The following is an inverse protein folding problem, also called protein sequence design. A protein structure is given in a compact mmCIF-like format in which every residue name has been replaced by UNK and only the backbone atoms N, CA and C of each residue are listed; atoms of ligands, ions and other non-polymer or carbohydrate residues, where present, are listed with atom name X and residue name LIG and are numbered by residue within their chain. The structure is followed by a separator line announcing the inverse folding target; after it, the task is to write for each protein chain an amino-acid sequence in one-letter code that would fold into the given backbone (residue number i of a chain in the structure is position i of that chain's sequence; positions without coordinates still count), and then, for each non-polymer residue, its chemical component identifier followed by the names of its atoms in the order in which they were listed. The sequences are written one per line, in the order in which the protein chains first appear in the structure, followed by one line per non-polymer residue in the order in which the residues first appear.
data_IF_052966350881
#
_entry.id   IF_052966350881
#
_cell.length_a   1.000
_cell.length_b   1.000
_cell.length_c   1.000
_cell.angle_alpha   90.00
_cell.angle_beta   90.00
_cell.angle_gamma   90.00
#
_symmetry.space_group_name_H-M   'P 1'
#
loop_
_entity.id
_entity.type
_entity.pdbx_description
1 polymer ?
#
# COMPACT_ATOMS: atom_id res chain seq x y z
N UNK A 1 -10.37 -8.05 -7.34
CA UNK A 1 -11.46 -7.90 -8.72
C UNK A 1 -12.11 -6.19 -9.22
N UNK A 2 -12.51 -5.51 -8.48
CA UNK A 2 -12.48 -4.15 -8.60
C UNK A 2 -11.51 -3.52 -9.07
N UNK A 3 -10.37 -3.73 -8.58
CA UNK A 3 -9.27 -2.91 -8.95
C UNK A 3 -8.96 -3.22 -10.47
N UNK A 4 -9.06 -4.37 -10.72
CA UNK A 4 -9.24 -4.98 -12.22
C UNK A 4 -10.38 -4.00 -12.96
N UNK A 5 -11.26 -4.26 -12.49
CA UNK A 5 -12.38 -3.53 -13.25
C UNK A 5 -12.19 -2.19 -13.88
N UNK A 6 -12.09 -1.75 -12.64
CA UNK A 6 -11.26 -0.21 -12.67
C UNK A 6 -10.42 0.41 -13.74
N UNK A 7 -9.48 -0.63 -14.12
CA UNK A 7 -8.52 -0.19 -14.83
C UNK A 7 -9.25 -0.89 -16.20
N UNK A 8 -9.79 -1.98 -16.51
CA UNK A 8 -10.62 -2.20 -17.63
C UNK A 8 -10.98 -1.38 -18.13
N UNK A 9 -12.40 -0.81 -17.73
CA UNK A 9 -12.77 0.44 -17.82
C UNK A 9 -12.41 1.62 -18.37
N UNK A 10 -11.34 1.71 -17.87
CA UNK A 10 -10.75 2.85 -18.09
C UNK A 10 -9.38 3.78 -19.31
N UNK A 11 -9.14 2.03 -19.76
CA UNK A 11 -7.70 2.59 -20.28
C UNK A 11 -7.67 1.61 -21.42
N UNK A 12 -7.00 2.42 -22.46
CA UNK A 12 -7.38 1.81 -24.32
C UNK A 12 -5.18 1.33 -23.83
N UNK A 13 -4.76 0.57 -24.72
CA UNK A 13 -3.50 0.22 -24.90
C UNK A 13 -2.63 1.43 -25.05
N UNK A 14 -1.59 1.85 -24.37
CA UNK A 14 -0.22 2.48 -24.01
C UNK A 14 -1.48 3.75 -23.25
N UNK A 15 -1.89 3.78 -22.45
CA UNK A 15 -2.74 4.55 -21.87
C UNK A 15 -1.95 4.74 -20.61
N UNK A 16 -1.35 5.83 -19.95
CA UNK A 16 -0.75 5.55 -18.68
C UNK A 16 -1.54 6.11 -17.40
N UNK A 17 -1.08 5.02 -15.94
CA UNK A 17 -1.59 5.47 -14.88
C UNK A 17 -0.08 5.53 -13.84
N UNK A 18 -0.42 6.68 -12.95
CA UNK A 18 0.48 7.05 -11.70
C UNK A 18 0.64 6.45 -10.90
N UNK A 19 1.39 5.84 -10.51
CA UNK A 19 1.31 4.55 -9.46
C UNK A 19 2.17 5.04 -8.35
N UNK A 20 2.15 4.88 -7.53
CA UNK A 20 3.19 5.01 -6.09
C UNK A 20 4.38 4.45 -6.14
N UNK A 21 5.76 4.44 -5.67
CA UNK A 21 6.85 3.79 -5.36
C UNK A 21 7.58 4.01 -4.16
N UNK A 22 7.71 2.82 -3.39
CA UNK A 22 7.06 1.31 -3.08
C UNK A 22 5.15 1.48 -3.32
N UNK A 23 5.07 0.71 -4.24
CA UNK A 23 2.77 0.06 -4.20
C UNK A 23 2.93 -0.84 -4.00
N UNK A 24 1.77 -1.41 -3.47
CA UNK A 24 0.98 -2.80 -3.91
C UNK A 24 1.07 -3.06 -5.52
N UNK A 25 1.25 -4.36 -5.47
CA UNK A 25 1.98 -4.96 -6.81
C UNK A 25 0.60 -5.07 -8.04
N UNK A 26 -0.53 -5.24 -6.92
CA UNK A 26 -1.46 -5.74 -7.78
C UNK A 26 -2.12 -4.67 -8.71
N UNK A 27 -1.67 -3.05 -8.23
CA UNK A 27 -2.34 -2.44 -9.40
C UNK A 27 -1.38 -1.86 -10.52
N UNK A 28 -0.02 -1.70 -10.37
CA UNK A 28 1.14 -2.41 -11.57
C UNK A 28 0.33 -3.72 -12.76
N UNK A 29 0.38 -4.69 -12.12
CA UNK A 29 -0.32 -5.41 -12.85
C UNK A 29 -1.68 -5.10 -13.09
N UNK A 30 -3.08 -4.70 -12.88
CA UNK A 30 -4.06 -4.57 -13.13
C UNK A 30 -3.85 -3.01 -14.52
N UNK A 31 -2.95 -2.39 -14.32
CA UNK A 31 -2.66 -1.48 -15.27
C UNK A 31 -2.50 -1.94 -16.77
N UNK A 32 -1.40 -2.83 -16.29
CA UNK A 32 -0.71 -4.09 -17.30
C UNK A 32 -1.84 -5.06 -18.49
N UNK A 33 -1.99 -5.74 -17.07
CA UNK A 33 -3.64 -6.32 -18.08
C UNK A 33 -4.60 -5.77 -18.83
N UNK A 34 -4.70 -4.42 -18.57
CA UNK A 34 -5.80 -3.84 -19.36
C UNK A 34 -5.39 -2.69 -20.62
N UNK A 35 -4.05 -3.43 -20.94
CA UNK A 35 -3.45 -2.56 -21.98
C UNK A 35 -2.48 -1.39 -21.46
N UNK A 36 -2.63 -0.86 -20.70
CA UNK A 36 -1.96 0.45 -20.02
C UNK A 36 -0.14 0.55 -19.11
N UNK A 37 -0.10 1.74 -19.12
CA UNK A 37 1.44 1.30 -18.62
C UNK A 37 1.75 2.23 -17.36
N UNK A 38 1.58 1.51 -16.48
CA UNK A 38 2.42 1.99 -15.04
C UNK A 38 3.60 3.10 -15.40
N UNK A 39 3.51 4.20 -14.54
CA UNK A 39 4.16 5.12 -14.47
C UNK A 39 4.25 5.10 -12.83
N UNK A 40 5.58 4.84 -12.47
CA UNK A 40 5.56 5.09 -10.80
C UNK A 40 6.46 6.62 -10.51
N UNK A 41 5.60 6.69 -9.40
CA UNK A 41 6.15 8.11 -9.22
C UNK A 41 6.86 7.80 -7.54
N UNK A 42 8.04 8.13 -7.07
CA UNK A 42 9.09 8.44 -5.60
C UNK A 42 7.85 8.81 -4.53
N UNK A 43 7.70 7.44 -3.82
CA UNK A 43 7.34 7.96 -2.37
C UNK A 43 8.76 8.33 -1.70
N UNK A 44 9.25 9.04 -0.93
CA UNK A 44 10.52 9.04 -0.70
C UNK A 44 10.55 9.19 0.60
N UNK A 45 12.12 7.77 1.15
CA UNK A 45 12.01 7.50 2.33
C UNK A 45 12.63 8.59 3.19
N UNK A 46 13.45 9.21 2.64
CA UNK A 46 13.62 10.83 3.23
C UNK A 46 12.64 11.99 4.06
N UNK A 47 11.40 11.80 3.65
CA UNK A 47 10.60 12.54 3.75
C UNK A 47 9.26 11.71 4.30
N UNK A 48 9.43 10.65 4.99
CA UNK A 48 8.55 9.77 5.66
C UNK A 48 7.59 8.76 4.43
N UNK A 49 7.93 9.09 3.08
CA UNK A 49 7.20 7.79 2.19
C UNK A 49 6.11 8.59 1.66
N UNK A 50 6.46 10.20 1.77
CA UNK A 50 5.35 10.61 1.30
C UNK A 50 5.89 11.04 -0.29
N UNK A 51 4.40 10.95 -1.13
CA UNK A 51 4.75 11.45 -2.52
C UNK A 51 5.42 12.57 -2.91
N UNK A 52 6.11 12.48 -3.86
CA UNK A 52 7.22 13.48 -4.47
C UNK A 52 6.18 14.14 -5.18
N UNK A 53 5.95 15.47 -5.27
CA UNK A 53 4.77 15.86 -5.71
C UNK A 53 5.91 16.81 -7.12
N UNK A 54 6.86 16.94 -6.96
CA UNK A 54 7.61 16.99 -8.52
C UNK A 54 7.86 16.15 -9.17
N UNK A 55 8.43 15.05 -8.45
CA UNK A 55 8.18 13.87 -9.22
C UNK A 55 6.93 13.00 -10.36
N UNK A 56 5.82 13.44 -9.10
CA UNK A 56 4.53 13.28 -10.07
C UNK A 56 4.73 13.77 -11.08
N UNK A 57 4.30 15.23 -11.02
CA UNK A 57 4.01 15.92 -12.24
C UNK A 57 5.56 15.59 -13.51
N UNK A 58 6.66 15.86 -12.96
CA UNK A 58 7.61 15.49 -14.00
C UNK A 58 7.02 14.04 -14.87
N UNK A 59 6.48 12.79 -14.06
CA UNK A 59 6.00 11.55 -15.11
C UNK A 59 4.62 11.84 -15.87
N UNK A 60 3.95 12.97 -15.55
CA UNK A 60 2.69 13.22 -16.50
C UNK A 60 3.08 13.57 -17.96
N UNK A 61 2.27 13.07 -18.88
CA UNK A 61 2.55 13.10 -20.44
C UNK A 61 0.92 13.21 -20.85
N UNK A 62 0.58 13.35 -22.34
CA UNK A 62 -0.18 12.93 -22.74
C UNK A 62 -0.88 12.27 -22.83
N UNK A 63 -0.72 11.19 -22.52
CA UNK A 63 -1.46 9.49 -22.22
C UNK A 63 -1.60 9.21 -20.42
N UNK A 64 -1.29 10.12 -19.72
CA UNK A 64 -1.60 10.10 -18.64
C UNK A 64 -3.00 10.41 -18.15
N UNK A 65 -3.83 9.17 -17.95
CA UNK A 65 -5.43 9.03 -17.65
C UNK A 65 -5.56 9.32 -15.81
N UNK A 66 -4.66 8.59 -14.80
CA UNK A 66 -4.89 8.89 -13.57
C UNK A 66 -3.99 8.50 -12.76
N UNK A 67 -4.76 9.14 -11.39
CA UNK A 67 -3.13 9.20 -10.36
C UNK A 67 -3.70 8.14 -9.58
N UNK A 68 -3.12 7.17 -9.31
CA UNK A 68 -3.48 6.43 -7.85
C UNK A 68 -2.80 6.71 -6.57
N UNK A 69 -3.38 6.78 -5.27
CA UNK A 69 -3.01 7.13 -4.05
C UNK A 69 -3.28 5.72 -3.32
N UNK A 70 -2.32 5.21 -2.69
CA UNK A 70 -2.70 4.53 -1.43
C UNK A 70 -2.11 5.05 -0.26
N UNK A 71 -2.82 5.23 0.13
CA UNK A 71 -3.29 6.04 2.25
C UNK A 71 -4.14 5.24 2.87
N UNK A 72 -3.89 4.64 3.86
CA UNK A 72 -1.93 4.15 4.27
C UNK A 72 -1.36 3.85 3.39
N UNK A 73 -0.38 3.16 2.97
CA UNK A 73 0.36 3.40 1.99
C UNK A 73 1.16 1.30 2.41
N UNK A 74 0.72 0.44 1.25
CA UNK A 74 1.53 -0.74 1.79
C UNK A 74 2.26 -0.63 0.40
N UNK A 75 4.06 -0.88 1.24
CA UNK A 75 4.66 -1.30 2.20
C UNK A 75 4.78 -0.72 3.20
N UNK A 76 4.94 0.71 3.35
CA UNK A 76 5.12 1.44 4.36
C UNK A 76 5.00 1.92 5.27
N UNK A 77 3.52 1.70 5.39
CA UNK A 77 3.11 2.08 6.57
C UNK A 77 2.59 3.45 6.77
N UNK A 78 2.93 4.45 5.78
CA UNK A 78 2.83 5.95 5.96
C UNK A 78 1.10 6.43 5.82
N UNK A 79 0.98 7.49 6.68
CA UNK A 79 0.14 7.64 6.21
C UNK A 79 0.24 9.61 6.05
N UNK A 80 -0.41 9.87 4.83
CA UNK A 80 -0.51 11.14 4.05
C UNK A 80 -0.92 12.38 4.57
N UNK A 81 -0.20 13.28 5.09
CA UNK A 81 -0.67 14.40 5.38
C UNK A 81 -1.92 15.25 4.37
N UNK A 82 -2.61 15.81 4.87
CA UNK A 82 -3.42 16.80 4.21
C UNK A 82 -2.74 17.73 3.56
N UNK A 83 -1.70 18.55 3.22
CA UNK A 83 -0.76 19.51 2.28
C UNK A 83 -0.46 18.64 1.27
N UNK A 84 0.28 16.77 1.56
CA UNK A 84 0.25 16.25 0.20
C UNK A 84 -1.04 16.01 -0.27
N UNK A 85 -2.31 15.72 0.02
CA UNK A 85 -3.34 14.78 -1.07
C UNK A 85 -3.65 16.51 -1.42
N UNK A 86 -4.04 17.20 -0.78
CA UNK A 86 -4.27 18.52 -1.45
C UNK A 86 -3.14 19.09 -2.62
N UNK A 87 -1.69 18.53 -2.81
CA UNK A 87 -0.56 18.87 -3.57
C UNK A 87 -1.15 18.35 -5.02
N UNK A 88 -1.46 16.73 -4.89
CA UNK A 88 -1.73 15.70 -5.42
C UNK A 88 -3.11 16.21 -6.47
N UNK A 89 -3.95 16.35 -5.05
CA UNK A 89 -5.56 17.42 -6.13
C UNK A 89 -4.81 18.60 -6.95
N UNK A 90 -4.19 19.57 -6.71
CA UNK A 90 -3.91 20.32 -7.78
C UNK A 90 -3.07 19.92 -9.00
N UNK A 91 -2.39 18.93 -8.86
CA UNK A 91 -1.65 18.06 -9.81
C UNK A 91 -2.63 17.16 -10.94
N UNK A 92 -3.88 16.61 -10.37
CA UNK A 92 -4.89 16.28 -10.97
C UNK A 92 -5.24 17.17 -11.58
N UNK A 93 -5.95 18.27 -11.06
CA UNK A 93 -6.95 19.31 -11.77
C UNK A 93 -6.24 19.57 -12.87
N UNK A 94 -4.77 19.75 -12.58
CA UNK A 94 -4.10 20.56 -14.15
C UNK A 94 -4.05 20.21 -14.91
N UNK A 95 -4.01 18.86 -14.99
CA UNK A 95 -3.83 17.53 -16.03
C UNK A 95 -5.45 16.76 -16.00
N UNK A 96 -6.18 17.14 -14.92
CA UNK A 96 -7.82 16.51 -15.55
C UNK A 96 -7.72 14.68 -15.77
N UNK A 97 -6.78 14.59 -14.12
CA UNK A 97 -6.65 12.85 -14.16
C UNK A 97 -7.84 12.69 -13.13
N UNK A 98 -7.88 11.39 -13.37
CA UNK A 98 -8.93 10.34 -12.59
C UNK A 98 -8.29 10.18 -11.46
N UNK A 99 -8.52 10.26 -10.09
CA UNK A 99 -7.72 9.97 -8.95
C UNK A 99 -8.58 9.04 -8.33
N UNK A 100 -7.75 7.88 -8.28
CA UNK A 100 -7.78 6.65 -7.62
C UNK A 100 -7.47 6.44 -6.13
N UNK A 101 -8.36 6.04 -5.36
CA UNK A 101 -7.97 6.20 -3.80
C UNK A 101 -7.95 4.86 -3.06
N UNK A 102 -6.81 4.15 -3.15
CA UNK A 102 -6.57 2.48 -2.37
C UNK A 102 -6.56 3.06 -0.59
N UNK A 103 -8.05 3.00 0.14
CA UNK A 103 -7.97 3.52 1.26
C UNK A 103 -8.50 1.91 2.08
N UNK A 104 -7.90 0.73 1.57
CA UNK A 104 -8.17 -0.41 2.41
C UNK A 104 -7.42 -0.55 3.86
N UNK A 105 -6.62 0.51 4.55
CA UNK A 105 -6.22 0.40 6.33
C UNK A 105 -6.95 1.74 6.52
N UNK A 106 -7.39 2.22 6.15
CA UNK A 106 -7.93 4.03 6.91
C UNK A 106 -8.51 3.86 8.19
N UNK A 107 -8.71 2.78 8.95
CA UNK A 107 -8.86 2.68 10.42
C UNK A 107 -7.84 1.90 10.92
N UNK A 108 -6.61 0.83 10.28
CA UNK A 108 -5.73 0.87 10.46
C UNK A 108 -4.71 2.01 11.04
N UNK A 109 -5.31 2.60 11.79
CA UNK A 109 -3.60 4.03 12.04
C UNK A 109 -3.65 4.36 13.80
N UNK A 110 -2.32 4.48 13.97
CA UNK A 110 -1.54 4.50 15.42
C UNK A 110 -1.57 5.74 15.55
N UNK A 111 -1.12 5.84 16.84
CA UNK A 111 -0.92 7.53 17.65
C UNK A 111 -1.54 8.59 17.29
N UNK A 112 -3.47 8.04 17.44
CA UNK A 112 -4.52 8.68 17.59
C UNK A 112 -4.54 9.62 16.37
N UNK A 113 -3.71 9.33 15.18
CA UNK A 113 -3.61 9.87 14.05
C UNK A 113 -4.53 10.05 13.52
N UNK A 114 -4.68 10.45 12.10
CA UNK A 114 -6.77 10.68 12.08
C UNK A 114 -6.32 10.17 9.77
N UNK A 115 -6.81 9.36 9.08
CA UNK A 115 -6.70 9.01 8.22
C UNK A 115 -7.78 10.27 7.29
N UNK A 116 -7.21 10.90 6.17
CA UNK A 116 -8.23 12.07 5.18
C UNK A 116 -8.37 10.61 4.16
N UNK A 117 -9.59 10.76 3.81
CA UNK A 117 -9.59 10.39 2.63
C UNK A 117 -9.82 11.73 1.45
N UNK A 118 -8.76 11.54 0.20
CA UNK A 118 -8.56 12.14 -0.70
C UNK A 118 -9.90 12.48 -1.05
N UNK A 119 -10.66 11.86 -1.34
CA UNK A 119 -12.21 12.38 -2.07
C UNK A 119 -12.42 13.39 -1.39
N UNK A 120 -12.66 13.58 0.23
CA UNK A 120 -13.05 14.79 1.19
C UNK A 120 -13.14 15.95 0.66
N UNK A 121 -11.57 16.26 0.01
CA UNK A 121 -11.15 17.40 -0.50
C UNK A 121 -11.60 18.08 -1.11
N UNK A 122 -12.04 17.77 -2.36
CA UNK A 122 -12.35 17.95 -3.14
C UNK A 122 -13.69 17.45 -3.87
N UNK A 123 -14.40 18.12 -4.60
CA UNK A 123 -15.72 17.87 -5.59
C UNK A 123 -15.96 18.26 -7.01
N UNK A 124 -14.74 18.72 -7.88
CA UNK A 124 -14.88 19.08 -8.68
C UNK A 124 -13.82 18.14 -9.70
N UNK A 125 -13.02 16.76 -8.83
CA UNK A 125 -12.64 16.46 -10.00
C UNK A 125 -13.28 14.72 -9.65
N UNK A 126 -12.76 13.94 -10.49
CA UNK A 126 -13.18 12.15 -10.74
C UNK A 126 -12.81 11.40 -9.77
N UNK A 127 -13.25 11.11 -8.47
CA UNK A 127 -12.46 10.32 -7.39
C UNK A 127 -13.23 8.99 -7.54
N UNK A 128 -12.57 7.77 -7.41
CA UNK A 128 -12.79 6.27 -7.36
C UNK A 128 -12.36 5.82 -6.09
N UNK A 129 -12.59 5.64 -4.94
CA UNK A 129 -12.46 5.14 -3.92
C UNK A 129 -12.55 3.77 -3.39
N UNK A 130 -11.63 2.49 -3.27
CA UNK A 130 -11.60 1.77 -3.24
C UNK A 130 -11.46 1.02 -1.45
N UNK A 131 -12.20 0.36 -1.33
CA UNK A 131 -12.33 0.06 0.68
C UNK A 131 -12.75 -1.70 0.48
N UNK A 132 -12.74 -1.99 1.45
CA UNK A 132 -13.13 -3.56 2.02
C UNK A 132 -12.95 -4.70 3.57
N UNK A 133 -13.58 -5.36 3.52
CA UNK A 133 -13.68 -6.24 4.98
C UNK A 133 -12.50 -6.92 5.42
N UNK A 134 -11.29 -6.53 4.40
CA UNK A 134 -10.08 -7.59 4.27
C UNK A 134 -9.24 -6.89 5.62
N UNK A 135 -8.99 -5.69 5.67
CA UNK A 135 -7.95 -5.25 6.64
C UNK A 135 -8.60 -4.84 7.89
N UNK A 136 -9.60 -3.50 7.73
CA UNK A 136 -10.06 -2.70 8.80
C UNK A 136 -11.11 -4.00 9.67
N UNK A 137 -11.10 -4.61 9.29
CA UNK A 137 -12.42 -5.83 9.80
C UNK A 137 -11.77 -7.02 9.96
N UNK A 138 -10.68 -7.12 9.63
CA UNK A 138 -10.20 -8.83 9.99
C UNK A 138 -10.87 -9.81 9.25
N UNK A 139 -11.50 -9.52 7.74
CA UNK A 139 -12.66 -10.24 7.13
C UNK A 139 -11.99 -10.31 5.82
N UNK A 140 -10.64 -11.05 5.63
CA UNK A 140 -9.97 -10.90 3.89
C UNK A 140 -10.89 -12.07 3.85
N UNK A 141 -11.45 -13.10 4.34
CA UNK A 141 -11.88 -14.39 3.78
C UNK A 141 -13.54 -14.18 3.32
N UNK A 142 -13.96 -12.72 3.97
CA UNK A 142 -15.09 -13.03 3.17
C UNK A 142 -15.00 -12.70 2.06
N UNK A 143 -13.65 -12.57 1.09
CA UNK A 143 -13.73 -11.60 -0.20
C UNK A 143 -14.68 -10.78 -0.58
N UNK A 144 -14.84 -9.49 0.68
CA UNK A 144 -15.70 -8.65 -0.22
C UNK A 144 -15.02 -7.42 0.37
N UNK A 145 -15.59 -6.48 -1.04
CA UNK A 145 -15.00 -5.04 -0.78
C UNK A 145 -16.11 -3.69 -1.54
N UNK A 146 -15.76 -2.73 -1.66
CA UNK A 146 -16.49 -2.19 -2.36
C UNK A 146 -15.54 -0.92 -3.32
N UNK A 147 -16.40 0.02 -4.11
CA UNK A 147 -15.66 0.98 -5.05
C UNK A 147 -16.92 1.72 -4.65
N UNK A 148 -15.92 3.43 -4.58
CA UNK A 148 -16.95 4.35 -4.41
C UNK A 148 -16.87 5.26 -5.47
N UNK A 149 -17.65 5.93 -6.61
CA UNK A 149 -17.18 7.12 -7.43
C UNK A 149 -18.46 8.09 -7.04
N UNK A 150 -17.56 9.46 -6.66
CA UNK A 150 -17.84 10.92 -5.95
C UNK A 150 -16.67 11.79 -6.65
N UNK A 151 -17.50 12.84 -6.62
CA UNK A 151 -17.26 14.17 -7.11
C UNK A 151 -17.90 14.26 -8.66
N UNK A 152 -17.14 15.04 -9.22
CA UNK A 152 -17.40 15.63 -10.87
C UNK A 152 -17.33 14.30 -11.31
N UNK A 153 -18.73 14.07 -11.91
CA UNK A 153 -19.29 12.94 -12.75
C UNK A 153 -19.99 13.08 -14.07
N UNK A 154 -20.01 14.31 -14.53
CA UNK A 154 -20.34 15.26 -15.41
C UNK A 154 -19.72 14.50 -16.60
N UNK A 155 -18.25 14.26 -16.70
CA UNK A 155 -17.39 13.92 -18.34
C UNK A 155 -17.08 12.04 -17.82
N UNK A 156 -18.03 11.21 -16.91
CA UNK A 156 -17.18 10.52 -16.65
C UNK A 156 -18.78 9.37 -17.11
N UNK A 157 -19.46 9.54 -17.91
CA UNK A 157 -20.47 9.06 -17.87
C UNK A 157 -20.04 7.61 -18.82
N UNK A 158 -19.67 7.56 -19.61
CA UNK A 158 -18.54 6.28 -20.30
C UNK A 158 -17.83 5.38 -19.20
N UNK A 159 -17.34 6.22 -18.48
CA UNK A 159 -16.48 5.21 -17.45
C UNK A 159 -17.52 4.50 -16.63
N UNK A 160 -18.37 5.05 -16.26
CA UNK A 160 -19.17 4.65 -14.97
C UNK A 160 -20.12 3.43 -15.45
N UNK A 161 -20.61 3.83 -17.05
CA UNK A 161 -21.14 2.72 -17.83
C UNK A 161 -20.50 1.76 -17.85
N UNK A 162 -19.30 1.58 -18.42
CA UNK A 162 -18.12 0.71 -18.38
C UNK A 162 -18.04 -0.42 -17.04
N UNK A 163 -17.97 0.04 -15.94
CA UNK A 163 -17.58 -0.09 -14.66
C UNK A 163 -19.22 -0.95 -14.47
N UNK A 164 -20.34 -1.04 -14.33
CA UNK A 164 -21.82 -1.31 -14.71
C UNK A 164 -21.67 -2.33 -15.58
N UNK A 165 -21.54 -2.05 -16.68
CA UNK A 165 -21.02 -3.57 -17.40
C UNK A 165 -20.25 -4.44 -17.41
N UNK A 166 -19.59 -4.55 -16.99
CA UNK A 166 -18.16 -5.39 -16.15
C UNK A 166 -18.72 -5.94 -15.58
N UNK A 167 -19.61 -5.51 -13.92
CA UNK A 167 -20.46 -5.69 -13.09
C UNK A 167 -21.50 -7.06 -13.70
N UNK A 168 -21.98 -6.00 -14.74
CA UNK A 168 -23.40 -7.32 -15.45
C UNK A 168 -22.97 -8.10 -16.08
N UNK A 169 -21.60 -8.22 -16.33
CA UNK A 169 -21.15 -9.59 -17.23
C UNK A 169 -20.56 -10.46 -15.85
N UNK A 170 -20.10 -10.10 -14.98
CA UNK A 170 -19.82 -10.49 -13.70
C UNK A 170 -20.61 -11.56 -13.12
N UNK A 171 -22.01 -10.93 -13.19
CA UNK A 171 -22.98 -11.17 -12.05
C UNK A 171 -23.25 -10.91 -10.91
N UNK A 172 -23.81 -12.42 -9.94
CA UNK A 172 -23.26 -12.19 -8.40
C UNK A 172 -22.26 -12.32 -8.16
N UNK A 173 -21.93 -11.44 -7.60
CA UNK A 173 -20.51 -11.54 -6.38
C UNK A 173 -20.72 -12.02 -5.03
N UNK A 174 -19.69 -12.41 -4.55
CA UNK A 174 -20.38 -13.24 -2.82
C UNK A 174 -21.26 -12.31 -2.44
N UNK A 175 -22.57 -12.91 -2.52
CA UNK A 175 -23.94 -12.57 -1.31
C UNK A 175 -23.54 -12.06 0.07
N UNK A 176 -23.12 -13.82 0.87
CA UNK A 176 -22.77 -13.25 1.96
C UNK A 176 -21.84 -12.30 2.61
N UNK A 177 -21.00 -12.53 1.65
CA UNK A 177 -19.48 -11.25 2.39
C UNK A 177 -20.63 -9.64 1.64
N UNK A 178 -21.43 -9.34 1.22
CA UNK A 178 -21.78 -8.26 0.77
C UNK A 178 -22.91 -7.73 2.10
N UNK A 179 -23.63 -8.57 2.45
CA UNK A 179 -24.61 -8.67 3.66
C UNK A 179 -24.18 -8.53 5.22
N UNK A 180 -22.31 -8.88 4.94
CA UNK A 180 -21.76 -8.59 5.93
C UNK A 180 -21.13 -7.22 6.22
N UNK A 181 -20.65 -6.51 5.10
CA UNK A 181 -20.84 -5.24 4.92
C UNK A 181 -21.33 -4.16 5.60
N UNK A 182 -22.88 -3.95 5.59
CA UNK A 182 -23.36 -3.24 6.50
C UNK A 182 -23.34 -3.45 7.94
N UNK A 183 -23.30 -4.92 8.38
CA UNK A 183 -22.59 -5.03 9.84
C UNK A 183 -21.60 -4.80 10.22
N UNK A 184 -20.85 -4.84 9.64
CA UNK A 184 -19.32 -4.56 9.53
C UNK A 184 -19.03 -3.02 9.94
N UNK A 185 -19.69 -2.17 9.34
CA UNK A 185 -19.97 -0.35 8.77
C UNK A 185 -20.73 0.13 9.85
N UNK A 186 -21.75 -0.50 10.35
CA UNK A 186 -22.71 0.03 11.55
C UNK A 186 -22.71 -0.68 12.47
N UNK A 187 -21.59 -1.83 12.93
CA UNK A 187 -21.34 -2.57 14.41
C UNK A 187 -20.05 -2.03 15.14
N UNK A 188 -19.39 -2.43 15.96
CA UNK A 188 -18.89 -2.12 16.81
C UNK A 188 -17.01 -1.91 15.89
N UNK A 189 -16.41 -1.12 16.29
CA UNK A 189 -14.94 -0.85 15.69
C UNK A 189 -13.95 -1.50 16.00
N UNK A 190 -13.73 -2.87 15.96
CA UNK A 190 -12.79 -3.48 17.13
C UNK A 190 -11.57 -3.25 16.83
N UNK A 191 -11.14 -2.67 15.70
CA UNK A 191 -10.00 -2.35 15.15
C UNK A 191 -9.11 -1.14 16.46
N UNK A 192 -10.38 -0.19 16.60
CA UNK A 192 -9.73 0.56 17.48
C UNK A 192 -9.08 0.58 19.23
N UNK A 193 -9.60 -0.66 19.08
CA UNK A 193 -8.97 -1.38 20.18
C UNK A 193 -7.15 -1.58 20.27
N UNK A 194 -7.52 -2.34 18.79
CA UNK A 194 -6.13 -2.97 18.55
C UNK A 194 -5.01 -1.96 18.00
N UNK A 195 -5.78 -0.58 17.83
CA UNK A 195 -4.40 0.13 17.29
C UNK A 195 -4.13 1.22 18.43
N UNK A 196 -5.15 1.16 19.46
CA UNK A 196 -5.03 1.75 20.74
C UNK A 196 -3.63 1.61 21.57
N UNK A 197 -2.68 2.76 22.01
CA UNK A 197 -1.55 2.46 22.83
C UNK A 197 -1.89 0.51 23.84
N UNK A 198 -2.65 0.66 24.67
CA UNK A 198 -3.13 -0.97 24.93
C UNK A 198 -3.13 -2.12 24.26
N UNK A 199 -3.31 -1.66 23.24
CA UNK A 199 -3.82 -2.35 21.96
C UNK A 199 -2.79 -3.74 21.50
N UNK A 200 -3.12 -4.46 20.87
CA UNK A 200 -2.11 -5.37 20.66
C UNK A 200 -1.34 -5.13 19.10
N UNK A 201 -1.62 -4.50 18.44
CA UNK A 201 -1.23 -4.25 16.82
C UNK A 201 -0.35 -3.13 17.61
N UNK A 202 -0.95 -2.14 18.40
CA UNK A 202 0.46 -0.78 18.49
C UNK A 202 1.72 -1.63 19.09
N UNK A 203 1.66 -2.27 20.35
CA UNK A 203 2.61 -3.10 21.25
C UNK A 203 3.00 -3.99 20.44
N UNK A 204 3.08 -4.56 19.27
CA UNK A 204 3.41 -5.50 18.29
C UNK A 204 4.70 -4.46 17.12
N UNK A 205 3.75 -3.64 16.85
CA UNK A 205 4.23 -2.82 16.19
C UNK A 205 5.78 -1.75 16.73
N UNK A 206 5.56 -1.35 17.91
CA UNK A 206 6.62 -0.63 18.58
C UNK A 206 7.69 -1.50 18.91
N UNK A 207 7.23 -3.27 19.81
CA UNK A 207 8.41 -4.39 19.35
C UNK A 207 8.94 -4.42 18.21
N UNK A 208 8.44 -4.46 17.50
CA UNK A 208 9.05 -4.74 15.83
C UNK A 208 9.92 -4.01 15.36
N UNK A 209 9.59 -2.57 15.54
CA UNK A 209 10.02 -1.21 15.49
C UNK A 209 11.87 -0.93 16.26
N UNK A 210 11.48 -1.35 17.13
CA UNK A 210 12.83 -1.22 18.49
C UNK A 210 13.59 -2.34 18.00
N UNK A 211 13.20 -3.58 17.99
CA UNK A 211 14.14 -4.69 17.75
C UNK A 211 14.58 -4.59 16.31
N UNK A 212 14.31 -4.05 15.19
CA UNK A 212 14.64 -3.89 13.88
C UNK A 212 15.99 -2.91 13.60
N UNK A 213 15.36 -1.50 14.33
CA UNK A 213 16.14 -0.27 14.14
C UNK A 213 17.61 -0.62 15.06
N UNK A 214 17.20 -1.47 16.26
CA UNK A 214 18.61 -2.17 16.89
C UNK A 214 19.32 -3.04 16.35
N UNK A 215 19.27 -3.27 15.13
CA UNK A 215 20.53 -3.95 14.62
C UNK A 215 20.90 -3.41 13.90
N UNK A 216 22.30 -3.59 13.97
CA UNK A 216 23.37 -2.80 13.12
C UNK A 216 23.63 -2.74 12.03
N UNK A 217 23.24 -1.79 10.73
CA UNK A 217 23.07 -1.45 9.59
C UNK A 217 21.56 -1.54 9.08
N UNK A 218 20.55 -1.32 9.63
CA UNK A 218 19.26 -1.63 9.82
C UNK A 218 18.54 -0.49 10.00
N UNK A 219 17.82 0.51 9.23
CA UNK A 219 17.33 1.81 9.40
C UNK A 219 15.61 1.91 9.36
N UNK A 220 14.87 2.08 9.31
CA UNK A 220 13.27 2.31 9.49
C UNK A 220 12.58 3.32 9.41
N UNK A 221 11.65 4.10 8.74
CA UNK A 221 10.65 4.84 9.01
C UNK A 221 9.31 4.12 9.94
N UNK A 222 9.36 5.01 11.11
CA UNK A 222 8.48 4.32 12.11
C UNK A 222 6.93 4.33 11.03
N UNK A 223 5.97 3.16 10.56
CA UNK A 223 5.00 3.44 10.42
C UNK A 223 3.98 3.55 11.06
N UNK A 224 3.14 4.85 10.65
CA UNK A 224 1.69 5.83 11.03
C UNK A 224 0.73 4.62 10.92
N UNK A 225 0.33 3.72 10.42
CA UNK A 225 -0.50 2.92 9.58
C UNK A 225 -0.15 1.79 9.17
N UNK A 226 -1.58 0.81 8.67
CA UNK A 226 -1.30 -0.64 8.24
C UNK A 226 -0.50 -1.59 9.18
N UNK A 227 -0.10 -2.83 8.55
CA UNK A 227 0.48 -3.38 9.22
C UNK A 227 1.98 -3.78 9.13
N UNK A 228 2.75 -3.04 8.86
CA UNK A 228 3.90 -3.36 7.81
C UNK A 228 4.79 -2.20 8.40
N UNK A 229 6.25 -2.86 8.53
CA UNK A 229 7.51 -2.47 8.59
C UNK A 229 8.43 -2.17 7.56
N UNK A 230 8.97 -1.33 6.42
CA UNK A 230 9.43 -1.49 5.41
C UNK A 230 11.31 -1.19 5.78
N UNK A 231 11.57 -1.44 6.26
CA UNK A 231 13.33 -1.43 6.82
C UNK A 231 14.32 -1.62 5.47
N UNK A 232 15.20 -0.34 5.49
CA UNK A 232 16.18 -0.73 5.04
C UNK A 232 17.32 -1.12 5.53
N UNK A 233 18.18 -2.25 4.74
CA UNK A 233 19.42 -2.35 4.59
C UNK A 233 20.46 -2.04 4.32
N UNK A 234 21.71 -1.23 4.86
CA UNK A 234 22.58 -0.57 4.51
C UNK A 234 23.53 -0.95 3.57
N UNK A 235 23.48 -0.50 2.22
CA UNK A 235 24.49 -1.07 1.40
C UNK A 235 25.62 -1.52 1.26
N UNK A 236 26.43 -0.51 2.05
CA UNK A 236 27.68 -0.45 2.63
C UNK A 236 28.14 -1.54 3.68
N UNK A 237 26.76 -2.07 4.34
CA UNK A 237 26.98 -3.57 5.12
C UNK A 237 26.41 -4.70 4.58
N UNK A 238 25.48 -4.34 4.02
CA UNK A 238 25.09 -5.75 3.52
C UNK A 238 24.91 -5.42 2.01
N UNK A 239 25.68 -5.75 0.86
CA UNK A 239 25.93 -5.38 -0.28
C UNK A 239 24.98 -6.53 -1.13
N UNK A 240 23.30 -6.48 -0.84
CA UNK A 240 22.55 -7.15 -1.40
C UNK A 240 22.49 -6.90 -3.04
N UNK A 241 22.67 -7.99 -4.11
CA UNK A 241 22.56 -7.58 -5.23
C UNK A 241 20.93 -8.12 -5.91
N UNK A 242 20.86 -9.09 -5.48
CA UNK A 242 19.02 -9.92 -5.84
C UNK A 242 18.36 -10.07 -4.22
N UNK A 243 17.34 -9.13 -3.90
CA UNK A 243 16.93 -9.77 -2.32
C UNK A 243 15.82 -10.54 -2.54
N UNK A 244 15.68 -10.54 -3.97
CA UNK A 244 14.70 -11.92 -3.83
C UNK A 244 15.59 -13.28 -3.44
N UNK A 245 16.87 -13.21 -4.39
CA UNK A 245 17.34 -14.96 -3.54
C UNK A 245 17.95 -14.24 -1.98
N UNK A 246 18.28 -13.51 -1.52
CA UNK A 246 18.46 -12.84 -0.35
C UNK A 246 17.43 -13.54 0.76
N UNK A 247 16.50 -13.24 0.18
CA UNK A 247 14.97 -13.37 1.04
C UNK A 247 14.85 -15.02 1.21
N UNK A 248 14.79 -15.68 -0.25
CA UNK A 248 15.02 -16.92 -0.18
C UNK A 248 15.68 -17.91 0.42
N UNK A 249 17.19 -17.20 0.48
CA UNK A 249 17.97 -17.89 1.19
C UNK A 249 18.20 -17.76 2.99
N UNK A 250 17.31 -16.79 3.18
CA UNK A 250 16.95 -16.54 4.73
C UNK A 250 15.59 -17.41 4.81
N UNK A 251 14.34 -17.61 4.11
CA UNK A 251 13.71 -17.91 4.61
C UNK A 251 14.16 -20.32 4.33
N UNK A 252 14.95 -20.58 3.81
CA UNK A 252 15.62 -21.51 3.64
C UNK A 252 16.86 -21.84 5.04
N UNK A 253 17.72 -20.88 5.57
CA UNK A 253 18.18 -20.76 6.47
C UNK A 253 17.30 -20.68 8.00
N UNK A 254 16.61 -19.60 7.84
CA UNK A 254 16.29 -19.35 9.35
C UNK A 254 14.22 -19.97 9.67
N UNK A 255 13.64 -19.93 8.61
CA UNK A 255 12.33 -20.55 8.24
C UNK A 255 11.60 -19.51 8.38
N UNK A 256 12.25 -18.01 8.13
CA UNK A 256 11.19 -16.90 8.52
C UNK A 256 10.81 -16.18 6.98
N UNK A 257 9.30 -16.11 6.74
CA UNK A 257 9.12 -15.61 5.39
C UNK A 257 8.98 -13.92 5.42
N UNK A 258 9.73 -13.35 5.15
CA UNK A 258 9.46 -11.97 4.54
C UNK A 258 9.15 -11.52 2.63
N UNK A 259 9.33 -10.54 3.00
CA UNK A 259 9.10 -10.09 1.00
C UNK A 259 10.15 -9.04 0.72
N UNK A 260 10.71 -9.33 -0.48
CA UNK A 260 11.85 -8.67 -0.51
C UNK A 260 11.28 -7.05 -1.47
N UNK A 261 11.76 -5.93 -1.19
CA UNK A 261 11.40 -4.50 -1.70
C UNK A 261 11.28 -4.59 -3.18
N UNK A 262 12.02 -4.81 -4.15
CA UNK A 262 11.71 -5.22 -5.05
C UNK A 262 10.23 -5.58 -5.81
N UNK A 263 9.62 -6.70 -4.52
CA UNK A 263 9.01 -7.03 -4.97
C UNK A 263 7.48 -5.75 -5.00
N UNK A 264 7.95 -4.77 -4.34
CA UNK A 264 6.69 -3.62 -4.38
C UNK A 264 7.45 -2.48 -5.63
N UNK A 265 8.18 -3.44 -6.23
CA UNK A 265 8.42 -1.92 -7.39
C UNK A 265 9.37 -1.16 -7.27
N UNK A 266 10.00 -1.15 -5.47
CA UNK A 266 11.05 -0.31 -5.13
C UNK A 266 12.23 -0.07 -6.07
N UNK A 267 13.09 0.41 -6.25
CA UNK A 267 14.06 0.27 -7.25
C UNK A 267 15.51 -0.33 -6.84
N UNK A 268 15.48 -0.26 -5.71
CA UNK A 268 16.91 -0.84 -4.95
C UNK A 268 16.75 -2.40 -4.36
N UNK A 269 17.65 -3.13 -3.88
CA UNK A 269 17.72 -4.46 -3.41
C UNK A 269 17.78 -4.34 -1.99
N UNK A 270 17.62 -3.27 -1.24
CA UNK A 270 17.89 -2.78 0.09
C UNK A 270 16.66 -3.07 0.86
N UNK A 271 15.44 -2.68 0.60
CA UNK A 271 14.50 -3.01 1.67
C UNK A 271 13.81 -4.57 0.88
N UNK A 272 13.07 -4.66 2.83
CA UNK A 272 12.13 -5.81 3.09
C UNK A 272 11.21 -5.12 3.42
N UNK A 273 10.25 -6.30 3.60
CA UNK A 273 8.95 -5.96 4.17
C UNK A 273 8.73 -7.30 5.36
N UNK A 274 8.47 -6.16 6.15
CA UNK A 274 8.29 -7.14 7.54
C UNK A 274 6.10 -6.95 7.77
N UNK A 275 5.72 -8.21 8.59
CA UNK A 275 4.32 -8.14 8.96
C UNK A 275 4.18 -8.37 10.24
N UNK A 276 4.16 -7.30 11.26
CA UNK A 276 4.11 -7.56 12.82
C UNK A 276 2.54 -8.28 13.33
N UNK A 277 2.30 -9.02 12.63
CA UNK A 277 0.31 -9.29 12.68
C UNK A 277 0.89 -10.71 14.00
N UNK A 278 2.08 -11.70 14.11
CA UNK A 278 2.52 -12.50 14.76
C UNK A 278 2.09 -12.27 16.24
N UNK A 279 2.30 -13.00 17.65
CA UNK A 279 1.76 -13.16 18.80
C UNK A 279 3.56 -11.99 18.82
N UNK A 280 3.58 -11.34 19.91
CA UNK A 280 4.84 -10.53 20.58
C UNK A 280 6.37 -12.32 20.20
N UNK A 281 5.57 -12.85 21.35
CA UNK A 281 7.07 -13.92 22.04
C UNK A 281 7.32 -14.60 20.36
N UNK A 282 6.31 -14.76 18.90
CA UNK A 282 6.58 -15.40 17.51
C UNK A 282 7.61 -14.30 16.94
N UNK A 283 7.48 -13.02 17.11
CA UNK A 283 7.81 -11.81 16.63
C UNK A 283 9.60 -11.65 16.82
N UNK A 284 9.62 -11.76 18.24
CA UNK A 284 10.85 -11.21 18.88
C UNK A 284 11.41 -12.58 18.27
N UNK A 285 11.19 -14.06 18.48
CA UNK A 285 11.85 -15.16 17.84
C UNK A 285 12.15 -14.78 16.44
N UNK A 286 11.43 -14.34 15.64
CA UNK A 286 11.30 -13.90 13.97
C UNK A 286 12.47 -13.20 14.24
N UNK A 287 12.71 -12.27 14.30
CA UNK A 287 13.58 -10.61 14.47
C UNK A 287 14.74 -11.40 15.03
N UNK A 288 15.10 -12.26 15.42
CA UNK A 288 15.92 -12.80 16.34
C UNK A 288 17.09 -13.23 15.41
N UNK A 289 15.93 -14.11 14.67
CA UNK A 289 16.60 -15.04 13.40
C UNK A 289 17.06 -13.89 12.30
N UNK A 290 16.42 -13.44 11.97
CA UNK A 290 16.83 -12.43 10.71
C UNK A 290 18.02 -11.54 11.33
N UNK A 291 18.18 -11.38 12.52
CA UNK A 291 19.18 -10.57 13.24
C UNK A 291 21.04 -11.12 12.68
N UNK A 292 20.61 -12.64 13.28
CA UNK A 292 21.44 -13.94 12.86
C UNK A 292 21.96 -14.30 11.89
N UNK A 293 20.78 -14.33 11.16
CA UNK A 293 21.09 -14.37 9.42
C UNK A 293 22.19 -13.03 9.21
N UNK A 294 21.60 -11.76 9.15
CA UNK A 294 22.01 -10.74 8.56
C UNK A 294 23.54 -10.51 9.15
N UNK A 295 24.35 -11.11 10.54
CA UNK A 295 25.42 -10.76 11.28
C UNK A 295 26.28 -12.05 10.41
N UNK A 296 25.66 -13.17 10.02
CA UNK A 296 26.29 -14.42 9.34
C UNK A 296 26.21 -14.10 7.56
N UNK A 297 26.04 -12.96 7.19
CA UNK A 297 26.00 -12.36 5.76
C UNK A 297 26.76 -11.34 5.50
N UNK A 298 27.11 -10.78 6.72
CA UNK A 298 28.15 -9.58 6.76
C UNK A 298 29.48 -9.82 7.27
N UNK A 299 29.52 -11.38 7.52
CA UNK A 299 31.08 -11.95 7.90
C UNK A 299 31.45 -12.67 6.74
N UNK A 300 30.27 -12.96 6.27
CA UNK A 300 30.89 -13.88 4.67
C UNK A 300 31.26 -12.66 3.70
N UNK A 301 30.18 -11.66 3.81
CA UNK A 301 30.75 -10.86 2.52
C UNK A 301 32.18 -10.07 2.61
N UNK A 302 32.53 -10.31 3.96
CA UNK A 302 33.90 -9.05 4.29
C UNK A 302 34.96 -10.08 4.27
N UNK A 303 35.06 -11.25 3.57
CA UNK A 303 36.34 -12.16 3.45
C UNK A 303 36.25 -12.66 1.33
#
# INVERSE_FOLDING_TARGET
ELIVMSMQALLDNDDEVLIPMPDYPLWTAAVTLAGGKPRHYLCDEASNWYPDLKDIESKITSKTKAILVINPNNPTGALYPKEILEGIIQIARKHKLVVFADEIYDKVVYDKKKHISIASLADDLLFVTLNGLSKNYRACGYRAGWLVVSGNKKESGDYIEGLNMLASMRLCANVPGQLAIQTALGGYQSIDDLVAPSGRLFKQRELAYDMLVSIPGVTCVKPEAAMYLFPKLDPKIYPIKDDQEFILKLLIDKKVLLVQGTGFNWKDPDHIRIVFLPNEDDLKESIKRIANYLENFKKNTAN
#
